data_IF_335295415733
#
_entry.id   IF_335295415733
#
_cell.length_a   1.000
_cell.length_b   1.000
_cell.length_c   1.000
_cell.angle_alpha   90.00
_cell.angle_beta   90.00
_cell.angle_gamma   90.00
#
_symmetry.space_group_name_H-M   'P 1'
#
loop_
_entity.id
_entity.type
_entity.pdbx_description
1 polymer ?
#
# COMPACT_ATOMS: atom_id res chain seq x y z
N UNK A 1 0.91 -5.59 -2.36
CA UNK A 1 1.89 -5.92 -3.25
C UNK A 1 2.67 -4.57 -3.49
N UNK A 2 3.98 -4.63 -3.29
CA UNK A 2 4.83 -2.98 -3.54
C UNK A 2 5.64 -3.76 -4.47
N UNK A 3 6.14 -2.47 -5.32
CA UNK A 3 7.61 -2.78 -5.84
C UNK A 3 7.02 -3.12 -7.29
N UNK A 4 5.34 -2.93 -7.30
CA UNK A 4 4.73 -3.35 -8.99
C UNK A 4 4.65 -1.61 -9.70
N UNK A 5 5.72 -1.98 -11.12
CA UNK A 5 5.05 -0.89 -11.97
C UNK A 5 3.93 -0.77 -13.06
N UNK A 6 3.27 0.51 -12.65
CA UNK A 6 1.87 0.35 -13.13
C UNK A 6 2.56 1.56 -14.55
N UNK A 7 1.66 1.49 -15.74
CA UNK A 7 1.19 2.68 -16.61
C UNK A 7 -0.09 3.50 -15.64
N UNK A 8 0.16 4.93 -15.97
CA UNK A 8 -0.79 5.95 -15.30
C UNK A 8 -1.98 5.74 -16.22
N UNK A 9 -3.19 5.13 -16.21
CA UNK A 9 -4.79 5.49 -17.03
C UNK A 9 -5.86 6.02 -15.82
N UNK A 10 -6.29 7.27 -16.38
CA UNK A 10 -7.61 7.51 -15.43
C UNK A 10 -8.65 6.88 -15.23
N UNK A 11 -9.01 5.99 -15.84
CA UNK A 11 -10.28 5.18 -15.63
C UNK A 11 -9.68 4.20 -14.54
N UNK A 12 -8.39 3.56 -14.42
CA UNK A 12 -7.77 2.71 -13.40
C UNK A 12 -7.57 3.21 -11.93
N UNK A 13 -6.86 4.64 -12.45
CA UNK A 13 -6.09 5.27 -11.48
C UNK A 13 -6.76 6.73 -10.97
N UNK A 14 -6.94 7.09 -9.87
CA UNK A 14 -7.34 8.62 -9.56
C UNK A 14 -5.94 8.85 -8.45
N UNK A 15 -5.37 9.82 -8.86
CA UNK A 15 -4.58 10.48 -7.81
C UNK A 15 -5.40 11.49 -6.87
N UNK A 16 -4.68 11.36 -5.55
CA UNK A 16 -5.63 12.05 -4.42
C UNK A 16 -4.70 13.01 -3.80
N UNK A 17 -5.32 14.09 -3.71
CA UNK A 17 -4.96 15.06 -2.93
C UNK A 17 -4.95 15.49 -1.51
N UNK A 18 -5.82 16.70 -1.22
CA UNK A 18 -5.82 16.81 0.06
C UNK A 18 -4.43 17.23 1.66
N UNK A 19 -4.67 16.55 2.69
CA UNK A 19 -3.51 17.14 3.57
C UNK A 19 -2.26 15.70 3.46
N UNK A 20 -3.09 14.03 3.16
CA UNK A 20 -1.86 13.51 2.48
C UNK A 20 -1.37 13.41 1.54
N UNK A 21 -1.98 14.33 0.44
CA UNK A 21 -1.05 14.87 -0.87
C UNK A 21 -0.36 15.63 -0.58
N UNK A 22 -0.91 16.57 0.08
CA UNK A 22 0.29 17.72 0.75
C UNK A 22 1.78 17.16 0.97
N UNK A 23 1.21 16.73 2.04
CA UNK A 23 2.64 15.89 3.34
C UNK A 23 3.23 15.05 1.92
N UNK A 24 2.93 14.59 1.26
CA UNK A 24 3.69 13.43 0.05
C UNK A 24 4.49 14.12 -0.38
N UNK A 25 3.63 15.62 -0.93
CA UNK A 25 4.27 16.39 -1.98
C UNK A 25 6.05 17.01 -1.33
N UNK A 26 5.39 17.36 0.12
CA UNK A 26 6.36 17.92 0.74
C UNK A 26 7.46 17.11 1.09
N UNK A 27 7.23 15.49 0.91
CA UNK A 27 8.56 14.50 1.20
C UNK A 27 9.21 14.26 -0.19
N UNK A 28 8.66 14.62 -1.36
CA UNK A 28 8.87 14.37 -2.74
C UNK A 28 9.85 15.52 -2.71
N UNK A 29 9.90 16.88 -2.50
CA UNK A 29 10.56 17.93 -2.70
C UNK A 29 11.88 17.85 -1.41
N UNK A 30 11.93 16.96 -0.91
CA UNK A 30 13.04 16.72 0.32
C UNK A 30 13.67 15.61 -0.03
N UNK A 31 13.02 15.22 -1.04
CA UNK A 31 13.88 13.32 -1.41
C UNK A 31 14.44 13.59 -2.86
N UNK A 32 13.90 14.87 -3.98
CA UNK A 32 13.97 15.12 -5.44
C UNK A 32 13.14 13.52 -5.90
N UNK A 33 12.36 12.57 -5.31
CA UNK A 33 11.47 11.76 -5.73
C UNK A 33 10.17 12.89 -6.37
N UNK A 34 9.52 11.88 -7.27
CA UNK A 34 8.62 12.47 -7.94
C UNK A 34 6.90 11.92 -7.20
N UNK A 35 7.03 12.10 -5.68
CA UNK A 35 6.13 10.76 -5.01
C UNK A 35 4.39 11.31 -5.14
N UNK A 36 3.67 10.43 -5.19
CA UNK A 36 2.44 10.84 -5.30
C UNK A 36 1.45 9.68 -4.66
N UNK A 37 -0.02 10.02 -4.08
CA UNK A 37 -1.07 8.87 -3.53
C UNK A 37 -2.00 8.52 -5.06
N UNK A 38 -2.00 7.24 -4.59
CA UNK A 38 -3.16 6.63 -6.01
C UNK A 38 -3.54 6.04 -5.59
N UNK A 39 -4.98 6.04 -5.66
CA UNK A 39 -6.32 5.13 -5.56
C UNK A 39 -6.30 4.23 -6.86
N UNK A 40 -6.08 3.24 -6.39
CA UNK A 40 -6.39 2.05 -7.69
C UNK A 40 -8.44 1.87 -7.52
N UNK A 41 -8.73 2.23 -8.51
CA UNK A 41 -9.83 2.38 -8.69
C UNK A 41 -10.85 0.88 -8.55
N UNK A 42 -10.22 -0.21 -9.46
CA UNK A 42 -11.07 -1.18 -9.09
C UNK A 42 -10.67 -1.71 -7.52
N UNK A 43 -9.49 -1.82 -6.96
CA UNK A 43 -9.37 -2.74 -6.05
C UNK A 43 -9.94 -1.70 -4.80
N UNK A 44 -10.63 -0.53 -5.25
CA UNK A 44 -10.41 0.41 -3.95
C UNK A 44 -9.52 0.76 -2.83
N UNK A 45 -7.97 0.52 -3.42
CA UNK A 45 -6.73 0.50 -2.27
C UNK A 45 -5.91 1.70 -3.04
N UNK A 46 -5.76 2.07 -1.59
CA UNK A 46 -4.85 3.67 -1.84
C UNK A 46 -3.20 3.05 -1.64
N UNK A 47 -1.93 3.61 -2.22
CA UNK A 47 -0.76 3.42 -2.45
C UNK A 47 -0.53 4.61 -2.90
N UNK A 48 1.02 5.23 -2.14
CA UNK A 48 2.06 5.99 -1.75
C UNK A 48 3.31 5.23 -3.02
N UNK A 49 2.99 5.94 -4.27
CA UNK A 49 3.47 5.93 -5.45
C UNK A 49 4.90 6.73 -6.10
N UNK A 50 5.64 7.14 -6.91
CA UNK A 50 7.00 7.25 -7.29
C UNK A 50 6.75 7.14 -9.32
N UNK A 51 6.77 8.41 -9.57
CA UNK A 51 6.32 8.70 -10.89
C UNK A 51 7.81 7.90 -11.66
N UNK A 52 8.47 7.49 -12.58
CA UNK A 52 9.20 6.63 -13.05
C UNK A 52 10.12 7.60 -14.13
N UNK A 53 9.50 8.36 -14.22
CA UNK A 53 9.62 9.44 -15.59
C UNK A 53 9.14 10.52 -15.85
N UNK A 54 9.71 11.76 -16.51
CA UNK A 54 9.40 13.22 -16.15
C UNK A 54 8.17 13.19 -16.83
N UNK A 55 7.64 12.05 -17.62
CA UNK A 55 6.03 12.23 -18.29
C UNK A 55 5.53 11.51 -17.65
N UNK A 56 5.42 11.15 -16.12
CA UNK A 56 4.34 10.68 -15.54
C UNK A 56 3.46 9.86 -16.22
N UNK A 57 3.70 8.74 -17.19
CA UNK A 57 3.64 7.73 -17.34
C UNK A 57 3.57 6.99 -16.90
N UNK A 58 4.41 6.32 -16.41
CA UNK A 58 4.70 5.00 -15.33
C UNK A 58 5.08 5.38 -14.30
N UNK A 59 4.72 4.42 -13.11
CA UNK A 59 4.73 5.14 -11.48
C UNK A 59 4.96 3.55 -11.34
N UNK A 60 5.95 3.24 -9.89
CA UNK A 60 6.04 2.61 -8.91
C UNK A 60 5.50 2.69 -7.57
N UNK A 61 4.92 1.70 -6.80
CA UNK A 61 4.09 1.35 -5.66
C UNK A 61 5.25 1.37 -4.83
N UNK A 62 5.18 2.05 -3.96
CA UNK A 62 6.03 2.45 -2.61
C UNK A 62 5.60 1.91 -1.60
N UNK A 63 4.48 1.87 -1.32
CA UNK A 63 3.53 1.99 0.06
C UNK A 63 2.27 1.86 -0.15
N UNK A 64 1.78 0.70 0.39
CA UNK A 64 0.28 0.32 0.53
C UNK A 64 -0.01 0.69 1.60
N UNK A 65 -1.47 1.85 1.53
CA UNK A 65 -1.86 1.86 2.38
C UNK A 65 -3.24 1.42 2.72
N UNK A 66 -3.78 0.64 1.97
CA UNK A 66 -4.74 -0.60 1.98
C UNK A 66 -5.86 0.40 1.82
N UNK A 67 -7.45 -0.03 2.04
CA UNK A 67 -8.55 0.30 1.65
C UNK A 67 -8.86 1.72 2.27
N UNK A 68 -8.13 2.31 3.50
CA UNK A 68 -8.42 3.67 3.92
C UNK A 68 -7.19 4.51 3.76
N UNK A 69 -7.12 6.14 4.14
CA UNK A 69 -6.09 6.49 4.06
C UNK A 69 -5.81 6.82 5.71
N UNK A 70 -6.40 6.36 6.63
CA UNK A 70 -6.66 6.53 8.25
C UNK A 70 -5.66 5.38 8.40
N UNK A 71 -5.26 4.44 7.79
CA UNK A 71 -4.12 3.86 7.80
C UNK A 71 -2.50 4.17 7.64
N UNK A 72 -2.64 5.61 6.90
CA UNK A 72 -1.10 6.08 7.25
C UNK A 72 -0.83 6.77 8.65
N UNK A 73 -0.59 6.22 9.57
CA UNK A 73 -0.13 6.18 10.85
C UNK A 73 1.26 7.14 10.92
N UNK A 74 1.66 7.15 12.36
CA UNK A 74 3.24 7.10 12.25
C UNK A 74 4.18 6.01 12.21
N UNK A 75 3.74 4.78 12.30
CA UNK A 75 4.64 3.50 12.32
C UNK A 75 4.69 3.64 10.55
N UNK A 76 3.60 3.97 9.91
CA UNK A 76 4.21 3.84 8.20
C UNK A 76 4.81 4.98 7.91
N UNK A 77 4.30 6.31 8.25
CA UNK A 77 5.01 7.42 8.46
C UNK A 77 6.77 6.98 8.39
N UNK A 78 6.85 6.49 9.77
CA UNK A 78 8.24 6.23 9.95
C UNK A 78 8.86 4.92 8.66
N UNK A 79 8.04 4.28 8.69
CA UNK A 79 8.41 3.53 7.35
C UNK A 79 8.68 3.51 5.90
N UNK A 80 7.82 4.46 5.80
CA UNK A 80 7.94 5.33 4.66
C UNK A 80 9.07 6.17 4.35
N UNK A 81 9.61 6.92 5.70
CA UNK A 81 10.88 7.67 5.61
C UNK A 81 11.86 6.63 5.71
N UNK A 82 12.21 5.18 5.96
CA UNK A 82 13.00 4.24 5.98
C UNK A 82 12.85 4.24 5.00
N UNK A 83 12.32 3.85 3.67
CA UNK A 83 11.93 3.17 2.51
C UNK A 83 12.83 4.37 1.39
N UNK A 84 12.60 5.66 1.70
CA UNK A 84 13.46 6.85 1.26
C UNK A 84 14.11 6.87 0.92
N UNK A 85 15.13 6.84 2.04
CA UNK A 85 16.32 7.59 2.70
C UNK A 85 17.46 6.54 2.94
N UNK A 86 16.68 5.04 3.43
CA UNK A 86 17.35 3.55 3.66
C UNK A 86 17.26 2.68 2.73
N UNK A 87 17.10 2.65 1.33
CA UNK A 87 16.57 1.84 0.61
C UNK A 87 17.36 0.28 1.21
N UNK A 88 15.77 -0.61 1.41
CA UNK A 88 16.31 -1.92 2.15
C UNK A 88 17.12 -2.57 1.48
N UNK A 89 18.22 -3.30 2.20
CA UNK A 89 19.20 -4.55 1.35
C UNK A 89 18.29 -5.53 0.62
N UNK A 90 18.49 -6.17 -0.53
CA UNK A 90 18.04 -7.25 -1.06
C UNK A 90 17.33 -8.18 0.15
N UNK A 91 18.33 -8.22 1.22
CA UNK A 91 18.00 -9.34 2.02
C UNK A 91 17.15 -8.26 3.46
N UNK A 92 16.72 -7.34 3.57
CA UNK A 92 16.00 -6.73 4.03
C UNK A 92 14.56 -6.63 3.46
N UNK A 93 14.36 -6.42 2.05
CA UNK A 93 13.33 -6.69 0.91
C UNK A 93 12.97 -7.97 1.35
N UNK A 94 13.66 -8.99 1.07
CA UNK A 94 12.68 -10.67 1.69
C UNK A 94 12.65 -10.93 2.50
N UNK A 95 13.15 -10.13 3.58
CA UNK A 95 12.21 -10.27 4.85
C UNK A 95 11.15 -9.19 4.96
N UNK A 96 10.70 -8.73 4.29
CA UNK A 96 9.56 -7.81 4.32
C UNK A 96 8.70 -8.09 3.87
N UNK A 97 9.03 -8.72 2.64
CA UNK A 97 7.95 -9.60 1.66
C UNK A 97 7.58 -10.54 2.16
N UNK A 98 8.55 -11.58 3.04
CA UNK A 98 8.25 -12.79 3.72
C UNK A 98 6.94 -12.32 4.75
N UNK A 99 7.22 -11.14 5.87
CA UNK A 99 6.34 -10.57 6.60
C UNK A 99 5.15 -9.98 6.09
N UNK A 100 4.84 -9.58 5.31
CA UNK A 100 3.85 -9.34 4.79
C UNK A 100 2.49 -10.45 3.90
N UNK A 101 3.68 -11.54 3.44
CA UNK A 101 2.74 -12.53 2.96
C UNK A 101 2.61 -13.51 4.53
N UNK A 102 3.00 -13.35 5.66
CA UNK A 102 2.65 -14.20 6.70
C UNK A 102 1.23 -13.63 7.44
N UNK A 103 1.56 -12.08 6.94
CA UNK A 103 0.48 -11.36 7.62
C UNK A 103 -0.91 -11.52 6.78
N UNK A 104 -0.66 -11.46 5.54
CA UNK A 104 -1.85 -11.94 4.65
C UNK A 104 -2.11 -13.54 4.64
N UNK A 105 -1.47 -14.72 5.37
CA UNK A 105 -1.98 -15.95 5.48
C UNK A 105 -2.63 -15.61 7.02
N UNK A 106 -2.15 -15.35 7.60
CA UNK A 106 -2.67 -15.46 9.22
C UNK A 106 -3.96 -14.42 8.96
N UNK A 107 -4.37 -13.36 8.20
CA UNK A 107 -5.97 -12.80 7.89
C UNK A 107 -6.96 -13.55 7.46
N UNK A 108 -6.07 -14.43 6.14
CA UNK A 108 -6.76 -15.47 5.63
C UNK A 108 -7.21 -16.54 6.69
N UNK A 109 -6.46 -16.95 7.33
CA UNK A 109 -6.73 -18.08 8.59
C UNK A 109 -7.46 -17.79 9.30
N UNK A 110 -7.75 -16.45 9.79
CA UNK A 110 -8.80 -15.91 10.98
C UNK A 110 -9.85 -15.45 10.46
N UNK A 111 -9.93 -15.24 8.92
CA UNK A 111 -11.25 -14.80 8.46
C UNK A 111 -11.87 -16.48 7.90
N UNK A 112 -11.31 -17.72 7.56
CA UNK A 112 -11.69 -19.10 7.92
C UNK A 112 -12.14 -19.80 8.54
N UNK A 113 -11.73 -19.13 10.01
CA UNK A 113 -12.10 -19.65 11.39
C UNK A 113 -13.54 -19.05 11.60
N UNK A 114 -13.62 -18.09 11.42
CA UNK A 114 -14.62 -16.94 11.78
C UNK A 114 -15.74 -17.53 10.67
N UNK A 115 -15.59 -17.72 9.61
CA UNK A 115 -16.58 -18.11 8.95
C UNK A 115 -16.90 -19.68 9.02
N UNK A 116 -16.03 -20.98 9.51
CA UNK A 116 -16.59 -22.03 9.72
C UNK A 116 -16.98 -21.90 11.34
N UNK A 117 -16.91 -21.12 12.03
CA UNK A 117 -17.36 -20.85 13.42
C UNK A 117 -19.12 -20.69 13.40
N UNK A 118 -18.98 -19.59 12.01
CA UNK A 118 -20.48 -18.99 11.60
C UNK A 118 -21.18 -20.16 10.90
N UNK A 119 -20.69 -21.34 10.38
CA UNK A 119 -21.29 -22.17 9.64
C UNK A 119 -21.52 -23.20 10.64
N UNK A 120 -21.25 -23.62 11.83
CA UNK A 120 -21.31 -24.10 12.95
C UNK A 120 -22.36 -24.03 13.70
N UNK A 121 -22.46 -22.39 13.81
CA UNK A 121 -23.79 -22.21 14.63
C UNK A 121 -25.27 -22.00 13.79
N UNK A 122 -24.73 -21.76 12.31
CA UNK A 122 -26.02 -21.90 11.49
C UNK A 122 -26.12 -23.91 11.52
N UNK A 123 -25.58 -24.43 11.14
CA UNK A 123 -25.52 -25.89 11.67
C UNK A 123 -26.69 -26.32 13.08
N UNK A 124 -26.41 -26.12 14.11
CA UNK A 124 -26.71 -25.98 14.98
C UNK A 124 -28.36 -25.70 15.11
N UNK A 125 -28.80 -24.60 14.13
CA UNK A 125 -29.78 -23.48 14.16
C UNK A 125 -29.74 -22.21 15.04
N UNK A 126 -28.84 -21.95 15.44
CA UNK A 126 -28.91 -20.59 15.53
C UNK A 126 -28.87 -19.41 14.74
#
# INVERSE_FOLDING_TARGET
>A
MLGMTSVFDVNKHTIIGGEIGAHIEQLSKRTNRDLFVVRYNDLGVFCICEFMSPKRNVFIDIMNLGKSLANYDLRKAQELRQRLFAPLTAEGTSRSIAAAESDYHHMRQDECEEEKERLKKVAIGE
#
